data_IF_422754518323
#
_entry.id   IF_422754518323
#
_cell.length_a   1.000
_cell.length_b   1.000
_cell.length_c   1.000
_cell.angle_alpha   90.00
_cell.angle_beta   90.00
_cell.angle_gamma   90.00
#
_symmetry.space_group_name_H-M   'P 1'
#
loop_
_entity.id
_entity.type
_entity.pdbx_description
1 polymer ?
#
# COMPACT_ATOMS: atom_id res chain seq x y z
N UNK A 1 5.64 8.02 5.44
CA UNK A 1 4.25 7.87 5.53
C UNK A 1 3.86 8.81 4.94
N UNK A 2 4.06 9.96 4.69
CA UNK A 2 3.15 11.35 5.04
C UNK A 2 3.85 11.83 3.21
N UNK A 3 4.76 11.20 3.04
CA UNK A 3 5.15 10.90 1.48
C UNK A 3 4.22 10.34 0.49
N UNK A 4 4.08 8.80 1.02
CA UNK A 4 3.73 8.24 0.43
C UNK A 4 2.12 8.19 0.71
N UNK A 5 1.99 8.89 1.51
CA UNK A 5 0.35 9.19 1.49
C UNK A 5 -0.22 10.20 0.59
N UNK A 6 0.39 11.05 0.22
CA UNK A 6 0.53 11.79 -1.12
C UNK A 6 0.50 11.46 -1.89
N UNK A 7 1.26 10.49 -2.51
CA UNK A 7 1.78 10.08 -3.74
C UNK A 7 0.73 9.06 -4.26
N UNK A 8 0.42 8.07 -2.95
CA UNK A 8 -1.03 6.99 -3.46
C UNK A 8 -2.78 7.21 -2.99
N UNK A 9 -2.39 8.15 -2.03
CA UNK A 9 -3.31 8.60 -0.89
C UNK A 9 -4.64 9.75 -1.92
N UNK A 10 -3.70 10.86 -2.92
CA UNK A 10 -4.19 11.43 -3.35
C UNK A 10 -5.08 11.17 -4.94
N UNK A 11 -4.42 10.19 -5.71
CA UNK A 11 -4.89 9.26 -6.60
C UNK A 11 -5.88 8.72 -6.46
N UNK A 12 -5.76 8.18 -5.29
CA UNK A 12 -7.12 6.76 -4.46
C UNK A 12 -8.07 7.76 -4.40
N UNK A 13 -7.80 8.62 -3.56
CA UNK A 13 -8.87 9.65 -3.18
C UNK A 13 -10.25 10.26 -4.20
N UNK A 14 -9.67 10.59 -5.15
CA UNK A 14 -10.44 10.97 -6.14
C UNK A 14 -11.16 10.05 -7.21
N UNK A 15 -11.13 8.28 -7.15
CA UNK A 15 -11.59 7.46 -7.15
C UNK A 15 -12.48 7.06 -6.49
N UNK A 16 -12.14 6.56 -4.92
CA UNK A 16 -12.79 6.65 -3.67
C UNK A 16 -13.52 7.41 -3.24
N UNK A 17 -13.06 8.68 -3.35
CA UNK A 17 -14.04 9.43 -2.44
C UNK A 17 -13.35 9.43 -0.93
N UNK A 18 -13.41 10.82 0.01
CA UNK A 18 -13.11 11.23 1.08
C UNK A 18 -12.84 9.81 2.53
N UNK A 19 -14.91 9.48 2.18
CA UNK A 19 -15.04 8.58 3.08
C UNK A 19 -14.78 6.86 2.82
N UNK A 20 -14.77 6.53 1.82
CA UNK A 20 -13.98 5.42 1.58
C UNK A 20 -12.63 5.22 1.27
N UNK A 21 -11.88 6.43 1.13
CA UNK A 21 -10.39 6.48 1.45
C UNK A 21 -9.93 6.03 2.99
N UNK A 22 -10.31 7.38 3.98
CA UNK A 22 -10.32 7.34 5.20
C UNK A 22 -11.24 5.81 6.03
N UNK A 23 -11.83 5.26 5.19
CA UNK A 23 -12.43 3.86 5.59
C UNK A 23 -10.90 3.13 5.38
N UNK A 24 -10.48 2.51 4.41
CA UNK A 24 -9.47 2.14 3.70
C UNK A 24 -8.20 2.38 4.79
N UNK A 25 -7.87 3.77 5.03
CA UNK A 25 -6.80 3.93 5.78
C UNK A 25 -6.96 3.51 7.22
N UNK A 26 -8.23 3.63 7.97
CA UNK A 26 -8.44 3.14 9.35
C UNK A 26 -8.75 1.28 9.80
N UNK A 27 -9.25 0.67 8.64
CA UNK A 27 -9.75 -0.21 8.71
C UNK A 27 -7.78 -1.20 8.53
N UNK A 28 -7.60 -0.51 6.92
CA UNK A 28 -6.32 -1.13 6.69
C UNK A 28 -5.11 -1.01 7.96
N UNK A 29 -4.91 -0.57 8.52
CA UNK A 29 -4.36 0.11 9.75
C UNK A 29 -4.75 -1.25 10.96
N UNK A 30 -6.01 -1.23 11.12
CA UNK A 30 -6.54 -2.00 12.10
C UNK A 30 -6.16 -3.88 11.71
N UNK A 31 -6.51 -4.06 10.59
CA UNK A 31 -5.93 -5.16 9.63
C UNK A 31 -4.31 -5.17 10.33
N UNK A 32 -3.44 -4.52 9.94
CA UNK A 32 -1.98 -4.07 10.01
C UNK A 32 -2.11 -4.68 11.38
N UNK A 33 -2.26 -3.71 12.01
CA UNK A 33 -1.92 -3.57 13.98
C UNK A 33 -2.54 -5.78 14.15
N UNK A 34 -3.51 -5.94 13.61
CA UNK A 34 -4.04 -7.49 13.91
C UNK A 34 -2.77 -8.39 13.51
N UNK A 35 -2.05 -8.73 12.34
CA UNK A 35 -1.18 -9.06 11.85
C UNK A 35 0.07 -9.23 12.39
N UNK A 36 0.50 -7.79 13.04
CA UNK A 36 1.92 -7.52 13.59
C UNK A 36 1.51 -8.27 15.27
N UNK A 37 0.55 -8.29 15.74
CA UNK A 37 0.18 -8.91 17.26
C UNK A 37 -0.23 -10.19 16.88
N UNK A 38 -0.31 -10.63 15.86
CA UNK A 38 0.00 -12.18 15.63
C UNK A 38 1.50 -13.14 15.07
N UNK A 39 2.28 -11.90 14.84
CA UNK A 39 3.33 -12.33 14.08
C UNK A 39 4.50 -11.73 15.08
N UNK A 40 4.41 -10.79 16.06
CA UNK A 40 5.30 -10.37 17.00
C UNK A 40 5.59 -11.04 18.05
N UNK A 41 6.69 -11.85 18.48
CA UNK A 41 7.40 -12.66 19.25
C UNK A 41 7.07 -12.55 20.93
N UNK A 42 6.63 -10.85 20.87
CA UNK A 42 6.62 -10.40 22.50
C UNK A 42 5.51 -9.39 22.55
N UNK A 43 4.44 -9.69 23.69
CA UNK A 43 3.53 -8.96 23.54
C UNK A 43 3.99 -6.95 24.19
N UNK A 44 5.44 -7.23 24.44
CA UNK A 44 5.72 -5.92 25.14
C UNK A 44 6.07 -4.85 24.06
N UNK A 45 6.38 -5.66 23.08
CA UNK A 45 6.58 -4.45 21.58
C UNK A 45 5.62 -3.72 21.17
N UNK A 46 6.40 -2.46 21.32
CA UNK A 46 5.18 -1.28 20.75
C UNK A 46 5.64 -0.86 19.23
N UNK A 47 4.39 -1.12 18.79
CA UNK A 47 3.82 -0.94 17.43
C UNK A 47 3.91 1.03 17.07
N UNK A 48 4.82 1.82 16.89
CA UNK A 48 4.38 2.96 16.53
C UNK A 48 4.17 2.90 14.79
N UNK A 49 3.42 4.04 14.56
CA UNK A 49 3.39 4.79 13.07
C UNK A 49 2.20 3.76 12.07
N UNK A 50 1.79 5.32 11.28
CA UNK A 50 0.74 4.92 10.06
C UNK A 50 1.29 3.82 9.02
N UNK A 51 1.97 3.41 9.17
CA UNK A 51 2.43 2.73 7.80
C UNK A 51 2.30 1.30 7.37
N UNK A 52 1.52 0.68 8.42
CA UNK A 52 0.26 -0.34 8.00
C UNK A 52 -0.98 0.45 7.32
N UNK A 53 -1.25 1.30 7.56
CA UNK A 53 -2.34 2.18 6.98
C UNK A 53 -2.15 2.15 5.80
N UNK A 54 -0.90 3.28 5.44
CA UNK A 54 -0.49 3.62 4.40
C UNK A 54 -0.19 2.50 3.56
N UNK A 55 0.36 1.15 4.27
CA UNK A 55 0.74 -0.32 3.07
C UNK A 55 -0.75 -0.47 2.63
N UNK A 56 -1.86 -0.04 2.94
CA UNK A 56 -2.92 -0.73 2.56
C UNK A 56 -3.56 0.19 1.29
N UNK A 57 -2.91 1.71 1.64
CA UNK A 57 -3.59 2.78 0.94
C UNK A 57 -2.91 2.18 -0.94
N UNK A 58 -0.94 1.84 -0.58
CA UNK A 58 0.00 1.52 -1.19
C UNK A 58 -0.35 -0.09 -2.63
N UNK A 59 -1.33 -0.45 -1.36
CA UNK A 59 -1.92 -2.02 -2.03
C UNK A 59 -3.35 -1.65 -2.89
N UNK A 60 -4.24 -0.99 -2.24
CA UNK A 60 -5.30 -0.25 -3.03
C UNK A 60 -5.02 0.21 -4.48
N UNK A 61 -3.89 1.34 -4.32
CA UNK A 61 -3.65 2.02 -5.73
C UNK A 61 -3.06 1.07 -6.71
N UNK A 62 -2.24 0.21 -6.24
CA UNK A 62 -1.94 -0.79 -7.62
C UNK A 62 -3.24 -1.43 -8.22
N UNK A 63 -4.25 -2.16 -7.00
CA UNK A 63 -5.52 -2.64 -7.83
C UNK A 63 -6.29 -1.19 -8.66
N UNK A 64 -6.29 -0.39 -8.48
CA UNK A 64 -6.90 0.96 -8.90
C UNK A 64 -6.48 1.15 -9.84
N UNK A 65 -4.84 1.41 -10.07
CA UNK A 65 -4.59 1.51 -11.26
C UNK A 65 -2.95 0.74 -11.49
N UNK A 66 -3.48 -0.31 -12.56
CA UNK A 66 -2.94 -1.37 -12.78
C UNK A 66 -1.43 -0.92 -13.80
N UNK A 67 -1.77 -0.25 -14.72
CA UNK A 67 -1.29 0.80 -15.83
C UNK A 67 -0.57 1.90 -15.25
N UNK A 68 -0.25 2.40 -14.27
CA UNK A 68 0.26 3.41 -13.86
C UNK A 68 1.57 3.15 -14.07
N UNK A 69 2.16 4.86 -14.06
CA UNK A 69 3.81 4.69 -14.09
C UNK A 69 4.18 5.81 -13.06
N UNK A 70 4.85 5.75 -12.18
CA UNK A 70 5.50 6.49 -11.11
C UNK A 70 6.62 7.32 -11.20
N UNK A 71 7.46 8.47 -11.12
CA UNK A 71 8.08 9.13 -11.58
C UNK A 71 9.32 8.78 -10.31
N UNK A 72 10.33 8.10 -11.06
CA UNK A 72 11.69 7.85 -9.77
C UNK A 72 12.77 9.04 -10.09
N UNK A 73 13.05 9.80 -9.35
CA UNK A 73 14.35 10.29 -9.16
C UNK A 73 15.72 9.36 -8.94
N UNK A 74 16.85 8.87 -9.73
CA UNK A 74 17.83 7.96 -9.25
C UNK A 74 18.66 8.91 -9.56
N UNK A 75 19.68 8.82 -8.25
CA UNK A 75 21.30 9.94 -7.94
C UNK A 75 21.90 8.95 -9.07
N UNK A 76 22.65 9.16 -10.01
CA UNK A 76 23.79 9.18 -10.63
C UNK A 76 24.94 9.41 -10.27
N UNK A 77 25.71 9.70 -9.17
CA UNK A 77 26.50 10.82 -9.19
C UNK A 77 26.32 11.89 -8.69
N UNK A 78 26.99 12.82 -9.66
CA UNK A 78 26.56 14.46 -9.44
C UNK A 78 25.46 14.21 -10.10
N UNK A 79 24.70 13.26 -11.13
CA UNK A 79 23.50 13.93 -11.92
C UNK A 79 22.32 13.13 -11.17
N UNK A 80 20.78 13.65 -11.43
CA UNK A 80 20.08 13.45 -10.97
C UNK A 80 18.69 12.82 -12.34
N UNK A 81 18.73 11.42 -12.31
CA UNK A 81 18.07 11.03 -13.48
C UNK A 81 16.39 10.94 -13.16
N UNK A 82 15.73 11.27 -14.29
CA UNK A 82 14.33 11.11 -13.39
C UNK A 82 13.36 10.01 -14.85
N UNK A 83 13.54 9.41 -14.36
CA UNK A 83 12.91 8.06 -14.94
C UNK A 83 11.15 7.62 -14.36
N UNK A 84 10.53 7.40 -15.58
CA UNK A 84 9.28 6.58 -15.06
C UNK A 84 9.21 5.36 -15.14
N UNK A 85 8.96 4.60 -14.54
CA UNK A 85 8.90 2.89 -14.11
C UNK A 85 7.66 3.01 -14.15
N UNK A 86 7.31 1.82 -14.21
CA UNK A 86 5.84 1.06 -13.83
C UNK A 86 5.03 0.64 -12.56
N UNK A 87 4.34 1.55 -12.04
CA UNK A 87 3.96 1.40 -10.15
C UNK A 87 3.94 -0.16 -10.29
N UNK A 88 3.68 -0.94 -10.78
CA UNK A 88 3.27 -2.45 -10.45
C UNK A 88 4.96 -3.17 -9.81
N UNK A 89 5.90 -2.52 -10.63
CA UNK A 89 7.41 -3.09 -10.96
C UNK A 89 7.46 -2.18 -8.98
N UNK A 90 7.76 -1.10 -9.28
CA UNK A 90 8.45 -0.14 -7.97
C UNK A 90 7.68 -0.36 -6.79
N UNK A 91 5.90 -1.16 -6.93
CA UNK A 91 5.62 -1.51 -5.73
C UNK A 91 5.49 -3.41 -5.60
N UNK A 92 5.83 -3.15 -6.45
CA UNK A 92 6.02 -5.11 -6.68
C UNK A 92 7.58 -5.39 -5.55
N UNK A 93 8.54 -4.95 -6.03
CA UNK A 93 9.98 -4.48 -5.15
C UNK A 93 9.58 -4.40 -3.99
N UNK A 94 9.36 -3.38 -3.56
CA UNK A 94 8.75 -2.71 -2.70
C UNK A 94 8.44 -3.62 -1.63
N UNK A 95 7.30 -4.66 -2.32
CA UNK A 95 6.17 -5.61 -1.16
C UNK A 95 7.23 -6.82 -1.04
N UNK A 96 8.36 -7.16 -2.23
CA UNK A 96 9.01 -7.95 -1.70
C UNK A 96 10.19 -8.01 -0.90
N UNK A 97 10.50 -6.90 -0.70
CA UNK A 97 11.22 -6.60 0.43
C UNK A 97 10.66 -6.73 1.75
N UNK A 98 9.57 -5.78 1.47
CA UNK A 98 8.51 -6.27 3.02
C UNK A 98 8.64 -7.57 3.31
N UNK A 99 8.77 -8.57 2.64
CA UNK A 99 8.78 -10.57 2.62
C UNK A 99 10.08 -11.02 3.12
N UNK A 100 10.98 -10.34 2.06
CA UNK A 100 12.57 -10.77 2.60
C UNK A 100 12.71 -10.27 4.40
N UNK A 101 12.73 -8.94 4.50
CA UNK A 101 13.01 -8.26 5.69
C UNK A 101 12.03 -8.93 6.76
N UNK A 102 10.89 -9.65 6.55
CA UNK A 102 10.21 -10.08 7.58
C UNK A 102 10.75 -11.46 7.37
N UNK A 103 11.60 -11.86 7.17
CA UNK A 103 12.49 -13.29 7.64
C UNK A 103 13.64 -13.27 8.35
N UNK A 104 14.33 -11.82 7.55
CA UNK A 104 15.91 -11.62 7.90
C UNK A 104 15.69 -10.45 9.24
N UNK A 105 14.31 -10.03 9.30
CA UNK A 105 14.16 -8.65 9.80
C UNK A 105 14.32 -8.66 11.76
N UNK A 106 14.24 -9.59 12.64
CA UNK A 106 14.81 -9.51 13.96
C UNK A 106 16.04 -8.87 14.39
N UNK A 107 16.85 -9.00 12.97
CA UNK A 107 18.29 -8.50 13.29
C UNK A 107 18.25 -7.36 12.93
N UNK A 108 17.54 -6.77 12.40
CA UNK A 108 17.62 -5.21 12.01
C UNK A 108 16.90 -4.34 12.23
N UNK A 109 16.26 -4.39 13.55
CA UNK A 109 15.48 -3.57 14.10
C UNK A 109 13.91 -3.64 14.21
N UNK A 110 13.36 -2.81 15.12
CA UNK A 110 12.02 -3.31 15.45
C UNK A 110 10.55 -2.92 14.35
N UNK A 111 11.49 -2.99 13.30
CA UNK A 111 9.86 -2.44 12.29
C UNK A 111 8.89 -4.29 12.37
N UNK A 112 7.67 -4.04 12.21
CA UNK A 112 6.73 -5.10 11.96
C UNK A 112 6.29 -5.09 10.58
N UNK A 113 7.47 -5.78 9.93
CA UNK A 113 7.68 -6.20 8.51
C UNK A 113 6.06 -6.92 8.00
N UNK A 114 5.58 -7.78 8.86
CA UNK A 114 4.71 -8.44 8.18
C UNK A 114 3.22 -7.61 8.73
N UNK A 115 3.08 -6.33 9.40
CA UNK A 115 2.12 -5.61 9.24
C UNK A 115 2.13 -5.07 7.99
N UNK A 116 2.53 -4.68 7.81
CA UNK A 116 3.15 -3.39 6.21
C UNK A 116 2.24 -4.62 5.18
N UNK A 117 3.23 -6.54 5.10
CA UNK A 117 2.29 -7.11 4.15
C UNK A 117 0.96 -7.48 4.60
N UNK A 118 0.44 -7.72 5.60
CA UNK A 118 -1.30 -7.43 6.10
C UNK A 118 -1.82 -6.23 5.14
N UNK A 119 -1.78 -5.12 5.57
CA UNK A 119 -1.80 -4.02 5.38
C UNK A 119 -1.77 -4.18 3.61
N UNK A 120 -0.91 -4.17 2.74
CA UNK A 120 -0.78 -4.26 1.67
C UNK A 120 -1.68 -5.55 0.86
N UNK A 121 -1.91 -6.43 1.40
CA UNK A 121 -2.84 -7.23 1.04
C UNK A 121 -4.62 -6.98 1.05
N UNK A 122 -4.56 -6.87 2.52
CA UNK A 122 -5.92 -5.82 2.52
C UNK A 122 -6.56 -4.76 1.29
N UNK A 123 -5.39 -4.17 1.36
CA UNK A 123 -5.55 -2.87 0.25
C UNK A 123 -5.66 -3.36 -1.03
N UNK A 124 -4.99 -4.14 -1.72
CA UNK A 124 -5.08 -5.05 -2.84
C UNK A 124 -6.33 -5.51 -2.98
N UNK A 125 -7.06 -6.21 -2.24
CA UNK A 125 -8.16 -6.99 -1.90
C UNK A 125 -9.89 -6.35 -2.20
N UNK A 126 -9.39 -4.99 -1.15
CA UNK A 126 -10.27 -4.51 -1.33
C UNK A 126 -10.16 -3.34 -2.63
N UNK A 127 -9.22 -2.72 -3.60
CA UNK A 127 -9.09 -2.00 -4.34
C UNK A 127 -9.65 -3.01 -5.57
N UNK A 128 -9.32 -3.97 -5.87
CA UNK A 128 -10.13 -5.18 -6.50
C UNK A 128 -11.51 -5.11 -6.92
N UNK A 129 -11.82 -5.49 -5.39
CA UNK A 129 -13.20 -5.28 -5.34
C UNK A 129 -13.49 -4.09 -5.36
N UNK A 130 -13.70 -2.71 -5.07
CA UNK A 130 -13.77 -1.28 -5.58
C UNK A 130 -13.83 -1.95 -6.83
N UNK A 131 -12.50 -1.50 -7.81
CA UNK A 131 -12.89 -1.04 -9.26
C UNK A 131 -13.51 -2.37 -9.76
N UNK A 132 -13.95 -3.70 -9.03
CA UNK A 132 -15.34 -5.09 -9.71
C UNK A 132 -16.44 -4.12 -9.49
N UNK A 133 -16.62 -3.27 -8.60
CA UNK A 133 -18.28 -2.73 -8.16
C UNK A 133 -18.26 -1.47 -9.09
N UNK A 134 -17.20 -1.00 -9.40
CA UNK A 134 -17.29 0.45 -10.15
C UNK A 134 -17.66 0.22 -11.42
N UNK A 135 -16.82 -0.86 -12.27
CA UNK A 135 -16.88 -1.69 -13.64
C UNK A 135 -18.41 -1.80 -13.97
N UNK A 136 -18.88 -2.84 -12.82
CA UNK A 136 -20.56 -3.13 -12.81
C UNK A 136 -21.37 -2.08 -12.36
N UNK A 137 -21.30 -0.95 -12.04
CA UNK A 137 -21.99 0.14 -12.03
C UNK A 137 -22.26 1.17 -13.40
N UNK A 138 -20.97 1.07 -13.78
CA UNK A 138 -20.93 1.62 -14.99
C UNK A 138 -21.38 0.95 -16.13
N UNK A 139 -21.24 -0.38 -16.22
CA UNK A 139 -22.12 -1.55 -17.36
C UNK A 139 -23.43 -1.47 -17.29
N UNK A 140 -23.71 -1.34 -15.96
CA UNK A 140 -25.76 -1.39 -15.69
C UNK A 140 -26.03 0.32 -16.54
N UNK A 141 -25.13 1.50 -16.42
CA UNK A 141 -25.65 2.76 -16.81
C UNK A 141 -25.63 3.10 -18.37
N UNK A 142 -24.91 2.32 -19.07
CA UNK A 142 -24.69 2.05 -20.42
C UNK A 142 -24.67 1.35 -21.25
N UNK A 143 -25.92 0.43 -20.35
CA UNK A 143 -26.88 -0.92 -21.37
C UNK A 143 -25.94 -1.85 -21.86
N UNK A 144 -24.84 -2.15 -21.75
CA UNK A 144 -23.64 -3.54 -21.94
C UNK A 144 -23.67 -4.81 -20.57
#
# INVERSE_FOLDING_TARGET
>A
NLVFLLIFGLPAERVLGPWRLLLLFLVGGAVSNLVAIYTMGSPDQIIIGASGAVSALIGAYLALFPGARLGVVIPLGLFLEFVRAPAYLLIGVWAALQVVFAHIGPSFGMVAWWAHIGGFVFGVVYGVYVRAAIARRLRKRHGF
#
